data_IF_215748186992
#
_entry.id   IF_215748186992
#
_cell.length_a   1.000
_cell.length_b   1.000
_cell.length_c   1.000
_cell.angle_alpha   90.00
_cell.angle_beta   90.00
_cell.angle_gamma   90.00
#
_symmetry.space_group_name_H-M   'P 1'
#
loop_
_entity.id
_entity.type
_entity.pdbx_description
1 polymer ?
#
# COMPACT_ATOMS: atom_id res chain seq x y z
N UNK A 1 -24.59 -7.26 2.83
CA UNK A 1 -23.65 -8.19 3.01
C UNK A 1 -22.65 -8.59 3.77
N UNK A 2 -22.95 -9.50 4.47
CA UNK A 2 -21.11 -9.94 5.02
C UNK A 2 -20.04 -10.99 4.50
N UNK A 3 -18.69 -10.72 4.56
CA UNK A 3 -18.04 -11.49 4.26
C UNK A 3 -17.04 -12.48 5.72
N UNK A 4 -17.34 -13.65 6.16
CA UNK A 4 -16.28 -13.98 6.91
C UNK A 4 -15.00 -14.82 6.52
N UNK A 5 -13.90 -14.40 6.65
CA UNK A 5 -12.73 -14.91 6.11
C UNK A 5 -12.19 -15.73 7.36
N UNK A 6 -12.06 -16.86 7.08
CA UNK A 6 -11.25 -18.18 7.33
C UNK A 6 -10.32 -19.18 7.24
N UNK A 7 -9.49 -18.73 8.01
CA UNK A 7 -7.99 -19.79 7.86
C UNK A 7 -7.82 -20.98 8.81
N UNK A 8 -7.74 -22.31 8.11
CA UNK A 8 -7.15 -23.27 9.30
C UNK A 8 -8.20 -23.16 10.39
N UNK A 9 -9.67 -22.97 9.69
CA UNK A 9 -10.82 -22.88 11.05
C UNK A 9 -10.71 -22.01 11.64
N UNK A 10 -10.29 -21.46 11.65
CA UNK A 10 -10.74 -19.76 12.98
C UNK A 10 -10.81 -18.86 11.73
N UNK A 11 -11.81 -18.05 12.56
CA UNK A 11 -12.17 -16.79 11.56
C UNK A 11 -11.16 -15.41 11.87
N UNK A 12 -10.64 -14.76 10.85
CA UNK A 12 -9.49 -14.16 10.85
C UNK A 12 -10.37 -13.09 10.79
N UNK A 13 -11.51 -12.71 10.21
CA UNK A 13 -11.76 -11.70 10.02
C UNK A 13 -13.63 -11.19 9.45
N UNK A 14 -14.69 -10.80 10.21
CA UNK A 14 -15.95 -11.05 9.77
C UNK A 14 -16.07 -9.32 9.60
N UNK A 15 -16.90 -8.84 8.42
CA UNK A 15 -17.44 -7.09 8.21
C UNK A 15 -18.19 -7.38 6.45
N UNK A 16 -18.26 -6.38 6.23
CA UNK A 16 -18.69 -5.81 5.16
C UNK A 16 -17.17 -5.91 4.12
N UNK A 17 -17.71 -5.79 2.92
CA UNK A 17 -17.09 -6.58 1.75
C UNK A 17 -15.69 -5.13 1.58
N UNK A 18 -15.91 -4.32 1.56
CA UNK A 18 -15.74 -2.64 2.36
C UNK A 18 -14.72 -2.88 3.47
N UNK A 19 -15.19 -2.72 4.69
CA UNK A 19 -14.13 -3.09 5.39
C UNK A 19 -13.27 -4.07 5.08
N UNK A 20 -13.45 -5.69 4.57
CA UNK A 20 -11.88 -6.40 4.14
C UNK A 20 -11.53 -5.76 3.34
N UNK A 21 -11.81 -5.17 2.55
CA UNK A 21 -10.84 -4.67 1.41
C UNK A 21 -10.04 -3.49 2.28
N UNK A 22 -10.38 -2.62 2.63
CA UNK A 22 -9.77 -1.03 3.29
C UNK A 22 -9.25 -1.47 4.59
N UNK A 23 -10.14 -2.11 5.09
CA UNK A 23 -9.17 -2.27 6.67
C UNK A 23 -8.84 -3.70 6.86
N UNK A 24 -8.16 -4.69 5.91
CA UNK A 24 -7.66 -5.92 6.44
C UNK A 24 -7.16 -5.80 7.72
N UNK A 25 -7.64 -6.88 8.29
CA UNK A 25 -7.00 -6.89 9.71
C UNK A 25 -6.02 -7.50 9.79
N UNK A 26 -5.58 -8.21 8.84
CA UNK A 26 -4.34 -9.44 8.79
C UNK A 26 -3.86 -9.61 7.28
N UNK A 27 -2.30 -9.83 7.14
CA UNK A 27 -1.50 -10.04 5.72
C UNK A 27 -2.80 -10.84 5.21
N UNK A 28 -2.75 -12.10 5.67
CA UNK A 28 -3.58 -13.02 5.13
C UNK A 28 -4.90 -12.53 4.57
N UNK A 29 -5.98 -11.71 5.31
CA UNK A 29 -7.27 -11.01 4.75
C UNK A 29 -6.96 -9.94 3.57
N UNK A 30 -5.68 -9.65 3.61
CA UNK A 30 -5.13 -8.31 2.76
C UNK A 30 -4.86 -8.91 1.28
N UNK A 31 -4.18 -9.92 1.46
CA UNK A 31 -3.81 -10.80 0.25
C UNK A 31 -5.06 -11.83 -0.11
N UNK A 32 -5.93 -12.33 0.47
CA UNK A 32 -6.97 -13.19 0.13
C UNK A 32 -8.47 -12.50 -0.44
N UNK A 33 -8.37 -11.35 -0.22
CA UNK A 33 -9.19 -10.43 -0.97
C UNK A 33 -9.05 -9.95 -2.16
N UNK A 34 -7.45 -9.89 -1.99
CA UNK A 34 -7.01 -9.07 -3.47
C UNK A 34 -5.74 -8.72 -3.34
N UNK A 35 -5.48 -8.49 -4.83
CA UNK A 35 -3.75 -8.26 -4.87
C UNK A 35 -3.76 -6.68 -4.17
N UNK A 36 -2.57 -6.42 -3.43
CA UNK A 36 -2.24 -5.29 -2.56
C UNK A 36 -0.48 -5.31 -2.66
N UNK A 37 -0.39 -3.83 -2.76
CA UNK A 37 1.67 -4.41 -2.05
C UNK A 37 1.58 -4.07 -0.66
N UNK A 38 2.40 -4.43 -0.28
CA UNK A 38 3.11 -5.06 1.19
C UNK A 38 4.13 -4.14 1.60
N UNK A 39 4.29 -3.15 2.51
CA UNK A 39 5.37 -2.89 3.03
C UNK A 39 5.72 -3.25 4.45
N UNK A 40 6.72 -3.86 4.96
CA UNK A 40 7.46 -3.90 5.79
C UNK A 40 8.59 -3.32 6.24
N UNK A 41 8.11 -2.35 7.53
CA UNK A 41 9.23 -0.98 8.11
C UNK A 41 9.22 -1.08 9.45
N UNK A 42 9.94 -0.25 10.08
CA UNK A 42 10.06 0.08 11.26
C UNK A 42 8.75 1.04 12.18
N UNK A 43 8.16 0.48 13.26
CA UNK A 43 7.71 1.46 13.54
C UNK A 43 8.43 2.62 14.37
N UNK A 44 8.08 3.64 13.95
CA UNK A 44 8.22 5.16 14.58
C UNK A 44 7.46 5.81 15.97
N UNK A 45 6.04 5.95 15.29
CA UNK A 45 5.45 6.18 16.57
C UNK A 45 3.76 5.40 16.55
N UNK A 46 2.58 5.52 17.23
CA UNK A 46 1.41 4.60 17.22
C UNK A 46 0.61 5.51 18.44
N UNK A 47 -0.23 6.57 17.91
CA UNK A 47 -1.45 7.56 18.62
C UNK A 47 -2.31 7.56 18.32
N UNK A 48 -4.11 6.93 18.82
CA UNK A 48 -4.90 7.45 18.27
C UNK A 48 -5.26 6.59 16.83
N UNK A 49 -4.75 5.73 16.77
CA UNK A 49 -4.64 4.90 15.56
C UNK A 49 -3.75 5.35 14.45
N UNK A 50 -3.67 6.44 14.78
CA UNK A 50 -2.07 7.02 13.76
C UNK A 50 -1.07 6.06 14.01
N UNK A 51 -0.95 5.53 12.52
CA UNK A 51 0.83 5.11 12.63
C UNK A 51 1.51 5.67 11.89
N UNK A 52 3.23 5.96 12.47
CA UNK A 52 4.33 6.43 11.61
C UNK A 52 5.22 5.47 11.48
N UNK A 53 5.83 4.78 10.03
CA UNK A 53 7.11 4.16 10.12
C UNK A 53 7.71 4.67 9.11
N UNK A 54 9.17 4.03 9.55
CA UNK A 54 9.84 4.12 8.17
C UNK A 54 10.14 2.83 7.46
N UNK A 55 10.43 3.08 6.41
CA UNK A 55 10.93 2.05 4.90
C UNK A 55 11.80 2.50 4.21
N UNK A 56 12.74 2.10 4.30
CA UNK A 56 14.21 2.87 3.54
C UNK A 56 14.73 4.16 3.36
N UNK A 57 14.59 4.10 4.58
CA UNK A 57 14.79 5.83 4.83
C UNK A 57 13.33 7.03 4.10
N UNK A 58 12.40 6.56 4.08
CA UNK A 58 10.85 7.20 3.41
C UNK A 58 9.82 6.84 5.01
N UNK A 59 9.35 7.86 5.01
CA UNK A 59 8.65 8.16 5.94
C UNK A 59 7.15 7.59 5.60
N UNK A 60 6.04 6.88 5.85
CA UNK A 60 4.69 6.79 5.98
C UNK A 60 3.92 7.18 7.02
N UNK A 61 2.68 7.63 6.79
CA UNK A 61 1.36 7.83 7.67
C UNK A 61 0.46 6.84 7.20
N UNK A 62 -0.08 5.56 8.46
CA UNK A 62 -1.31 4.95 7.85
C UNK A 62 -1.94 4.74 9.24
N UNK A 63 -3.35 4.34 8.90
CA UNK A 63 -4.03 3.60 10.15
C UNK A 63 -3.60 2.49 10.70
N UNK A 64 -3.82 2.34 11.44
CA UNK A 64 -3.83 0.91 12.48
C UNK A 64 -5.86 0.29 12.37
N UNK A 65 -5.81 -1.11 11.72
CA UNK A 65 -6.58 -1.81 11.48
C UNK A 65 -7.28 -2.22 12.61
N UNK A 66 -7.10 -2.22 13.79
CA UNK A 66 -7.44 -2.67 14.95
C UNK A 66 -6.65 -2.27 16.45
N UNK A 67 -6.66 -3.08 17.53
CA UNK A 67 -6.17 -2.68 18.72
C UNK A 67 -5.08 -3.90 18.80
N UNK A 68 -3.98 -2.87 17.84
CA UNK A 68 -2.64 -3.12 18.25
C UNK A 68 -2.16 -2.90 19.14
N UNK A 69 -1.65 -4.04 20.27
CA UNK A 69 -1.39 -3.94 21.29
C UNK A 69 0.05 -4.33 21.40
N UNK A 70 1.06 -4.80 20.71
CA UNK A 70 2.07 -5.13 20.23
C UNK A 70 3.42 -4.00 20.37
N UNK A 71 4.21 -4.15 21.09
CA UNK A 71 5.78 -3.20 21.51
C UNK A 71 6.28 -3.82 20.26
N UNK A 72 5.92 -4.29 18.90
CA UNK A 72 6.75 -4.74 18.07
C UNK A 72 6.98 -3.58 17.30
N UNK A 73 8.82 -3.61 16.89
CA UNK A 73 9.56 -2.38 16.32
C UNK A 73 9.43 -2.82 14.90
N UNK A 74 8.70 -3.85 13.83
CA UNK A 74 8.31 -4.25 12.72
C UNK A 74 6.69 -4.52 12.68
N UNK A 75 6.52 -3.71 11.48
CA UNK A 75 5.49 -3.28 10.98
C UNK A 75 5.18 -3.88 9.61
N UNK A 76 3.88 -4.19 9.09
CA UNK A 76 3.93 -4.29 7.98
C UNK A 76 2.17 -3.52 7.45
N UNK A 77 2.47 -2.85 5.99
CA UNK A 77 1.62 -1.84 5.56
C UNK A 77 1.50 -2.93 4.51
N UNK A 78 -0.38 -2.21 4.18
CA UNK A 78 -1.09 -2.60 2.89
C UNK A 78 -1.15 -1.59 2.00
N UNK A 79 -1.52 -1.18 1.08
CA UNK A 79 -1.67 -0.47 0.12
C UNK A 79 -2.56 -0.56 -1.73
N UNK A 80 -4.04 -0.52 -1.77
CA UNK A 80 -3.88 -1.32 -2.72
C UNK A 80 -4.01 -0.74 -4.24
N UNK A 81 -3.63 -1.37 -4.97
CA UNK A 81 -2.61 -0.99 -6.73
C UNK A 81 -3.66 -0.02 -7.11
N UNK A 82 -4.71 0.64 -6.85
CA UNK A 82 -5.53 1.78 -7.25
C UNK A 82 -5.54 2.72 -6.49
N UNK A 83 -4.85 2.99 -5.26
CA UNK A 83 -4.76 3.97 -4.35
C UNK A 83 -3.75 4.78 -4.90
N UNK A 84 -2.49 4.25 -5.63
CA UNK A 84 -1.25 5.11 -5.95
C UNK A 84 -1.87 5.90 -6.99
N UNK A 85 -1.01 6.96 -6.82
CA UNK A 85 -1.05 8.56 -7.50
C UNK A 85 0.23 8.62 -8.26
N UNK A 86 0.14 8.95 -9.41
CA UNK A 86 1.89 9.32 -9.88
C UNK A 86 1.73 10.75 -10.24
N UNK A 87 2.96 11.41 -10.17
CA UNK A 87 3.18 13.15 -10.22
C UNK A 87 4.43 13.20 -10.94
N UNK A 88 4.20 13.89 -11.69
CA UNK A 88 5.47 14.25 -12.57
C UNK A 88 6.52 15.14 -11.89
N UNK A 89 5.86 16.06 -11.22
CA UNK A 89 6.59 16.83 -9.77
C UNK A 89 6.14 16.83 -8.73
N UNK A 90 7.56 17.02 -8.05
CA UNK A 90 7.13 16.71 -6.62
C UNK A 90 6.25 16.84 -5.72
N UNK A 91 5.15 16.17 -5.33
CA UNK A 91 3.71 16.98 -5.12
C UNK A 91 3.97 17.47 -3.71
N UNK A 92 4.48 17.00 -3.10
CA UNK A 92 5.00 17.14 -1.36
C UNK A 92 3.96 16.84 -0.61
N UNK A 93 3.74 15.71 -0.31
CA UNK A 93 2.61 14.44 0.20
C UNK A 93 3.25 13.96 1.71
N UNK A 94 2.69 13.69 2.25
CA UNK A 94 2.78 12.69 3.64
C UNK A 94 3.29 11.84 3.09
N UNK A 95 2.75 10.98 2.16
CA UNK A 95 2.93 9.27 1.27
C UNK A 95 3.54 9.70 0.08
N UNK A 96 4.97 9.91 -0.05
CA UNK A 96 5.41 9.79 -1.26
C UNK A 96 6.78 9.08 -1.66
N UNK A 97 6.68 8.75 -2.58
CA UNK A 97 7.91 7.94 -3.03
C UNK A 97 8.25 8.86 -4.38
N UNK A 98 10.13 8.49 -4.61
CA UNK A 98 10.73 9.23 -6.08
C UNK A 98 10.80 7.42 -6.65
N UNK A 99 10.78 6.88 -7.92
CA UNK A 99 10.92 6.37 -8.57
C UNK A 99 10.90 6.48 -10.15
N UNK A 100 10.34 5.20 -10.72
CA UNK A 100 10.54 4.51 -12.18
C UNK A 100 9.55 3.86 -12.72
N UNK A 101 8.77 4.20 -13.87
CA UNK A 101 8.04 2.87 -13.87
C UNK A 101 9.18 1.62 -14.78
N UNK A 102 9.08 0.25 -14.42
CA UNK A 102 10.03 -0.27 -15.33
C UNK A 102 8.99 -1.21 -16.10
N UNK A 103 7.80 -1.88 -15.64
CA UNK A 103 7.25 -2.56 -16.55
C UNK A 103 5.78 -2.36 -16.71
N UNK A 104 5.29 -2.14 -17.72
CA UNK A 104 3.65 -1.76 -18.25
C UNK A 104 2.98 -3.12 -18.64
N UNK A 105 2.10 -3.37 -18.68
CA UNK A 105 1.07 -3.94 -18.82
C UNK A 105 -0.29 -3.27 -19.26
N UNK A 106 -0.27 -3.58 -20.53
CA UNK A 106 -1.80 -2.82 -21.06
C UNK A 106 -3.30 -3.76 -20.90
N UNK A 107 -3.85 -3.29 -20.35
CA UNK A 107 -5.11 -3.80 -19.97
C UNK A 107 -6.30 -3.55 -20.85
N UNK A 108 -6.27 -2.54 -21.58
CA UNK A 108 -7.45 -1.97 -22.37
C UNK A 108 -7.45 -0.58 -21.89
N UNK A 109 -8.85 -0.14 -20.22
CA UNK A 109 -8.74 1.08 -19.94
C UNK A 109 -8.37 1.28 -18.81
N UNK A 110 -7.28 0.84 -18.58
CA UNK A 110 -5.85 0.94 -17.62
C UNK A 110 -4.97 0.00 -18.32
N UNK A 111 -3.50 0.41 -17.13
CA UNK A 111 -2.38 -0.30 -17.41
C UNK A 111 -1.61 -0.72 -15.73
N UNK A 112 -1.38 -1.75 -16.11
CA UNK A 112 -0.48 -2.42 -14.95
C UNK A 112 0.71 -1.88 -14.81
N UNK A 113 1.42 -1.69 -13.88
CA UNK A 113 2.89 -1.14 -13.93
C UNK A 113 3.73 -1.74 -12.55
N UNK A 114 4.96 -1.78 -12.73
CA UNK A 114 5.83 -1.83 -11.53
C UNK A 114 6.64 -0.61 -11.38
N UNK A 115 6.23 0.15 -10.03
CA UNK A 115 7.15 1.39 -10.10
C UNK A 115 8.58 0.80 -9.41
N UNK A 116 9.82 1.29 -9.25
CA UNK A 116 10.86 0.44 -8.99
C UNK A 116 10.90 2.36 -8.07
N UNK A 117 11.37 1.54 -6.83
CA UNK A 117 11.49 2.81 -5.81
C UNK A 117 12.97 3.56 -5.43
N UNK A 118 12.67 4.54 -6.14
CA UNK A 118 14.31 5.45 -5.63
C UNK A 118 14.99 5.25 -4.83
N UNK A 119 16.50 4.75 -4.24
CA UNK A 119 16.57 4.97 -2.55
C UNK A 119 16.99 3.37 -2.27
N UNK A 120 15.98 2.38 -2.76
CA UNK A 120 15.69 0.98 -2.53
C UNK A 120 16.73 0.12 -3.41
N UNK A 121 17.53 -1.22 -2.79
CA UNK A 121 17.93 -1.61 -3.60
C UNK A 121 17.04 -2.51 -4.79
N UNK A 122 15.48 -2.94 -4.61
CA UNK A 122 14.92 -3.22 -5.71
C UNK A 122 13.71 -3.58 -5.06
N UNK A 123 12.93 -2.42 -4.72
CA UNK A 123 11.83 -2.53 -4.33
C UNK A 123 10.40 -2.12 -5.15
N UNK A 124 9.46 -3.00 -5.48
CA UNK A 124 8.65 -2.57 -6.49
C UNK A 124 7.22 -1.82 -5.94
N UNK A 125 6.66 -1.07 -6.43
CA UNK A 125 5.37 -0.88 -6.13
C UNK A 125 4.00 -1.31 -7.29
N UNK A 126 3.10 -2.03 -7.51
CA UNK A 126 2.68 -2.10 -8.21
C UNK A 126 1.52 -1.14 -7.72
N UNK A 127 1.06 -1.03 -9.10
CA UNK A 127 -0.06 0.15 -9.68
C UNK A 127 -0.81 0.02 -10.59
N UNK A 128 -1.97 0.70 -10.87
CA UNK A 128 -2.70 1.10 -12.38
C UNK A 128 -2.07 2.60 -12.36
N UNK A 129 -2.45 2.57 -13.55
CA UNK A 129 -2.19 4.34 -14.28
C UNK A 129 -3.00 4.20 -15.46
N UNK A 130 -3.40 5.11 -16.13
CA UNK A 130 -4.08 5.83 -17.01
C UNK A 130 -2.95 5.26 -18.57
N UNK A 131 -3.71 4.53 -19.37
CA UNK A 131 -2.72 4.20 -20.23
C UNK A 131 -2.12 5.25 -21.25
N UNK A 132 -2.14 6.69 -21.31
CA UNK A 132 -1.72 7.61 -21.67
C UNK A 132 -0.94 8.07 -21.00
N UNK A 133 -0.88 8.31 -19.84
CA UNK A 133 0.08 8.84 -18.81
C UNK A 133 1.14 7.79 -18.53
N UNK A 134 0.74 6.62 -18.62
CA UNK A 134 1.67 5.26 -18.51
C UNK A 134 3.05 5.64 -19.58
N UNK A 135 2.94 5.75 -21.05
CA UNK A 135 3.06 6.11 -21.74
C UNK A 135 3.79 7.43 -22.39
N UNK A 136 3.43 8.49 -21.52
CA UNK A 136 3.94 9.82 -21.40
C UNK A 136 5.12 9.91 -20.77
N UNK A 137 4.98 9.02 -19.36
CA UNK A 137 6.10 9.11 -18.56
C UNK A 137 7.47 9.04 -18.72
N UNK A 138 7.19 7.93 -19.66
CA UNK A 138 8.24 6.94 -20.42
C UNK A 138 9.44 6.48 -18.58
N UNK A 139 10.69 6.68 -19.11
CA UNK A 139 11.96 6.30 -17.72
C UNK A 139 12.09 7.44 -17.46
N UNK A 140 10.99 8.45 -16.97
CA UNK A 140 11.41 9.43 -15.99
C UNK A 140 11.35 9.43 -15.26
N UNK A 141 12.39 10.03 -13.93
CA UNK A 141 11.56 9.81 -12.07
C UNK A 141 10.70 10.80 -12.24
N UNK A 142 9.46 10.00 -11.51
CA UNK A 142 8.26 10.59 -11.30
C UNK A 142 7.98 10.41 -9.13
N UNK A 143 7.22 10.65 -8.91
CA UNK A 143 6.33 10.56 -8.14
C UNK A 143 5.16 9.82 -7.56
N UNK A 144 4.92 8.70 -6.61
CA UNK A 144 4.27 8.06 -6.33
C UNK A 144 3.68 7.98 -5.09
N UNK A 145 2.31 8.72 -4.49
CA UNK A 145 1.91 8.93 -3.36
C UNK A 145 0.11 7.79 -3.33
N UNK A 146 -0.13 8.54 -1.81
CA UNK A 146 -1.17 7.71 -1.71
C UNK A 146 -1.42 8.50 0.22
N UNK A 147 -2.72 8.52 -0.01
CA UNK A 147 -3.48 9.31 1.30
C UNK A 147 -2.89 7.96 2.70
N UNK A 148 -3.18 8.70 3.58
CA UNK A 148 -2.47 7.54 4.87
C UNK A 148 -4.17 7.07 5.14
N UNK A 149 -5.31 7.46 4.71
CA UNK A 149 -6.20 6.84 4.75
C UNK A 149 -6.19 5.37 4.06
N UNK A 150 -5.59 5.02 2.82
CA UNK A 150 -5.15 4.40 1.93
C UNK A 150 -4.13 3.43 2.73
N UNK A 151 -3.56 3.66 3.61
CA UNK A 151 -2.75 3.15 4.19
C UNK A 151 -3.27 2.15 5.20
N UNK A 152 -3.63 0.80 5.13
CA UNK A 152 -3.71 -0.10 6.36
C UNK A 152 -1.99 -0.58 7.16
N UNK A 153 -2.35 -0.65 7.91
CA UNK A 153 -1.15 -0.90 9.16
C UNK A 153 -2.07 -2.67 9.93
N UNK A 154 -1.58 -3.31 9.55
CA UNK A 154 -1.82 -4.69 9.57
C UNK A 154 -1.22 -5.44 10.92
N UNK A 155 -2.27 -6.26 11.46
CA UNK A 155 -1.93 -6.66 12.77
C UNK A 155 -0.92 -7.48 12.94
N UNK A 156 -0.12 -8.18 12.09
CA UNK A 156 0.67 -9.19 12.02
C UNK A 156 2.18 -8.86 11.11
#
# INVERSE_FOLDING_TARGET
DRIIVMNMGKVEQDGSPEELYFKPASRFVADFIGETNFLSGRLLSHENGLVIMEWFGYTFQGYSTGNRTTNDSQITASVRLERLEFHQRCPDRVNQVRGKLVNRIFLGSRMLVDFHVDGTPNEKLRAFVDPDLGNSIGENLIWATWKPESMAILKD
#
